data_IF_136354612235
#
_entry.id   IF_136354612235
#
_cell.length_a   1.000
_cell.length_b   1.000
_cell.length_c   1.000
_cell.angle_alpha   90.00
_cell.angle_beta   90.00
_cell.angle_gamma   90.00
#
_symmetry.space_group_name_H-M   'P 1'
#
loop_
_entity.id
_entity.type
_entity.pdbx_description
1 polymer ?
#
# COMPACT_ATOMS: atom_id res chain seq x y z
N UNK A 1 -17.94 88.78 35.06
CA UNK A 1 -18.30 87.50 34.57
C UNK A 1 -17.65 87.52 33.14
N UNK A 2 -16.40 86.82 33.32
CA UNK A 2 -15.09 86.19 31.89
C UNK A 2 -15.13 85.32 31.88
N UNK A 3 -15.04 84.76 30.70
CA UNK A 3 -14.41 84.01 30.11
C UNK A 3 -13.58 84.12 29.15
N UNK A 4 -12.26 83.91 28.99
CA UNK A 4 -11.50 83.04 28.04
C UNK A 4 -10.41 82.45 28.20
N UNK A 5 -9.88 81.38 27.15
CA UNK A 5 -8.64 80.54 27.22
C UNK A 5 -7.39 80.99 27.38
N UNK A 6 -6.68 80.06 27.97
CA UNK A 6 -5.98 79.52 27.88
C UNK A 6 -5.34 78.30 28.49
N UNK A 7 -5.10 77.30 28.17
CA UNK A 7 -4.05 76.07 29.09
C UNK A 7 -3.72 75.20 29.98
N UNK A 8 -3.92 73.90 30.03
CA UNK A 8 -3.86 72.45 30.46
C UNK A 8 -4.80 72.01 30.51
N UNK A 9 -4.50 70.54 29.60
CA UNK A 9 -3.84 69.59 29.46
C UNK A 9 -4.16 68.51 30.69
N UNK A 10 -4.52 67.40 30.90
CA UNK A 10 -4.42 65.91 31.09
C UNK A 10 -5.40 65.03 30.55
N UNK A 11 -4.65 64.64 29.60
CA UNK A 11 -5.70 63.17 28.68
C UNK A 11 -4.60 62.18 29.08
N UNK A 12 -5.14 61.55 30.21
CA UNK A 12 -4.60 60.30 30.48
C UNK A 12 -4.22 59.08 29.59
N UNK A 13 -3.43 58.79 28.00
CA UNK A 13 -4.18 57.73 27.00
C UNK A 13 -3.26 56.78 27.78
N UNK A 14 -4.34 55.83 28.24
CA UNK A 14 -3.37 54.25 28.17
C UNK A 14 -3.43 53.93 27.13
N UNK A 15 -2.31 53.56 26.97
CA UNK A 15 -2.17 52.88 25.52
C UNK A 15 -1.53 51.05 25.76
N UNK A 16 -3.07 50.29 25.57
CA UNK A 16 -2.79 48.85 25.45
C UNK A 16 -1.79 49.05 24.58
N UNK A 17 -0.50 47.69 24.71
CA UNK A 17 0.30 47.24 23.80
C UNK A 17 -0.70 46.12 24.09
N UNK A 18 -1.56 46.11 22.84
CA UNK A 18 -2.02 44.69 22.50
C UNK A 18 -0.61 43.97 21.60
N UNK A 19 0.30 43.45 22.69
CA UNK A 19 1.72 42.73 21.75
C UNK A 19 0.71 41.40 21.04
N UNK A 20 0.48 41.59 20.10
CA UNK A 20 0.04 40.39 18.98
C UNK A 20 0.98 39.49 18.98
N UNK A 21 1.36 38.24 19.99
CA UNK A 21 1.85 37.06 19.73
C UNK A 21 1.41 36.76 18.22
N UNK A 22 2.18 36.66 17.21
CA UNK A 22 2.11 36.26 16.19
C UNK A 22 2.12 34.58 16.13
N UNK A 23 1.14 34.13 16.77
CA UNK A 23 1.38 32.78 16.60
C UNK A 23 1.53 32.04 14.90
N UNK A 24 2.68 31.89 15.50
CA UNK A 24 3.21 31.30 14.03
C UNK A 24 2.32 29.76 13.79
N UNK A 25 1.78 29.90 12.95
CA UNK A 25 0.97 28.83 12.56
C UNK A 25 1.86 27.85 12.56
N UNK A 26 1.83 26.71 13.09
CA UNK A 26 3.04 25.56 13.00
C UNK A 26 2.34 24.80 12.31
N UNK A 27 2.93 24.32 11.27
CA UNK A 27 2.63 23.34 10.05
C UNK A 27 2.86 22.37 10.86
N UNK A 28 2.14 21.30 11.13
CA UNK A 28 2.58 20.23 11.24
C UNK A 28 2.98 18.92 10.13
N UNK A 29 4.29 18.39 9.96
CA UNK A 29 4.79 18.02 8.65
C UNK A 29 4.33 16.58 9.01
N UNK A 30 3.42 16.14 8.46
CA UNK A 30 2.97 14.36 8.52
C UNK A 30 4.24 13.47 7.46
N UNK A 31 4.15 12.57 8.52
CA UNK A 31 6.14 12.26 7.70
C UNK A 31 5.26 10.82 7.02
N UNK A 32 5.55 11.24 5.37
CA UNK A 32 5.68 9.88 4.35
C UNK A 32 7.48 9.27 4.25
N UNK A 33 7.19 8.02 4.06
CA UNK A 33 8.68 7.32 3.80
C UNK A 33 8.39 6.14 3.65
N UNK A 34 9.14 5.82 2.18
CA UNK A 34 9.15 4.51 1.97
C UNK A 34 10.78 4.63 1.41
N UNK A 35 10.91 3.10 1.60
CA UNK A 35 12.46 2.33 1.18
C UNK A 35 12.09 1.33 0.56
N UNK A 36 13.17 0.72 -0.29
CA UNK A 36 13.49 -0.67 -1.09
C UNK A 36 14.65 -0.89 -1.08
N UNK A 37 14.95 -2.01 -0.70
CA UNK A 37 16.25 -2.72 -1.25
C UNK A 37 17.02 -3.11 -2.35
N UNK A 38 17.91 -3.39 -2.55
CA UNK A 38 18.82 -3.60 -3.67
C UNK A 38 19.71 -4.32 -3.43
N UNK A 39 20.25 -5.52 -4.38
CA UNK A 39 21.86 -6.02 -4.08
C UNK A 39 22.03 -5.73 -5.42
N UNK A 40 23.75 -5.18 -5.39
CA UNK A 40 24.53 -5.95 -6.42
C UNK A 40 24.60 -7.08 -6.88
N UNK A 41 25.73 -7.87 -7.76
CA UNK A 41 26.18 -8.49 -7.86
C UNK A 41 26.75 -9.19 -7.14
N UNK A 42 27.58 -8.75 -6.17
CA UNK A 42 28.13 -9.31 -5.14
C UNK A 42 27.43 -9.18 -3.83
N UNK A 43 26.05 -9.40 -3.89
CA UNK A 43 25.00 -9.65 -2.76
C UNK A 43 25.22 -8.51 -1.90
N UNK A 44 26.12 -7.20 -2.09
CA UNK A 44 25.86 -5.83 -1.25
C UNK A 44 24.73 -5.43 -1.27
N UNK A 45 24.16 -4.70 -0.02
CA UNK A 45 23.39 -4.28 -0.50
C UNK A 45 22.81 -2.66 -0.33
N UNK A 46 22.11 -2.12 -1.05
CA UNK A 46 21.34 -0.91 -0.96
C UNK A 46 20.38 -0.37 -0.86
N UNK A 47 20.08 0.66 0.09
CA UNK A 47 18.87 1.37 0.38
C UNK A 47 18.74 2.69 -0.25
N UNK A 48 17.62 2.50 -1.18
CA UNK A 48 16.30 3.92 -1.69
C UNK A 48 15.53 4.03 -1.25
N UNK A 49 15.31 5.38 -0.64
CA UNK A 49 14.23 5.76 -0.35
C UNK A 49 13.22 6.93 -1.41
N UNK A 50 11.94 7.63 -0.81
CA UNK A 50 11.57 8.36 -1.35
C UNK A 50 10.72 8.80 0.31
N UNK A 51 10.62 10.48 0.58
CA UNK A 51 10.47 11.13 1.74
C UNK A 51 9.58 12.27 1.50
N UNK A 52 8.68 12.95 2.21
CA UNK A 52 8.58 14.23 2.47
C UNK A 52 9.66 15.35 3.53
N UNK A 53 10.47 14.73 3.79
CA UNK A 53 11.22 15.25 5.09
C UNK A 53 12.25 16.59 4.17
N UNK A 54 12.47 17.26 5.25
CA UNK A 54 13.44 18.23 4.41
C UNK A 54 15.03 18.29 3.92
N UNK A 55 14.86 18.56 2.79
CA UNK A 55 16.35 18.59 2.37
C UNK A 55 17.69 18.71 3.43
N UNK A 56 18.06 17.74 3.58
CA UNK A 56 19.88 18.07 4.29
C UNK A 56 19.59 17.04 6.07
N UNK A 57 17.95 16.63 6.08
CA UNK A 57 17.84 15.79 6.90
C UNK A 57 18.96 14.33 7.43
N UNK A 58 19.36 14.56 8.51
CA UNK A 58 19.81 13.56 8.68
C UNK A 58 19.81 12.27 9.12
N UNK A 59 19.87 10.91 8.81
CA UNK A 59 18.93 9.75 9.26
C UNK A 59 20.15 8.71 9.47
N UNK A 60 19.61 7.77 10.17
CA UNK A 60 20.48 6.91 10.64
C UNK A 60 19.95 5.28 10.59
N UNK A 61 20.47 4.74 9.51
CA UNK A 61 20.17 3.35 8.72
C UNK A 61 20.70 2.17 9.48
N UNK A 62 20.10 1.72 10.45
CA UNK A 62 20.39 0.62 11.16
C UNK A 62 19.62 -0.68 11.00
N UNK A 63 21.07 -1.64 10.41
CA UNK A 63 20.96 -2.98 9.75
C UNK A 63 20.84 -3.97 10.63
N UNK A 64 20.44 -4.53 11.32
CA UNK A 64 20.26 -6.12 11.81
C UNK A 64 20.12 -7.36 10.80
N UNK A 65 20.99 -8.84 11.12
CA UNK A 65 20.68 -9.81 10.27
C UNK A 65 20.52 -10.95 11.73
N UNK A 66 19.29 -12.10 11.06
CA UNK A 66 19.47 -13.56 12.40
C UNK A 66 20.67 -13.66 12.48
N UNK A 67 21.33 -14.15 11.24
CA UNK A 67 22.89 -14.59 11.65
C UNK A 67 23.81 -14.03 12.14
N UNK A 68 23.34 -12.36 12.97
CA UNK A 68 24.24 -11.62 13.82
C UNK A 68 24.82 -10.14 13.43
N UNK A 69 24.93 -10.52 11.84
CA UNK A 69 25.26 -9.55 11.11
C UNK A 69 25.00 -7.81 11.53
N UNK A 70 25.56 -6.99 11.84
CA UNK A 70 24.75 -5.55 12.16
C UNK A 70 25.98 -4.64 11.35
N UNK A 71 24.94 -3.48 11.50
CA UNK A 71 25.68 -1.99 10.50
C UNK A 71 24.77 -1.05 10.53
N UNK A 72 25.77 -0.20 10.79
CA UNK A 72 24.93 1.42 10.71
C UNK A 72 25.84 2.05 9.58
N UNK A 73 24.55 2.84 8.88
CA UNK A 73 24.60 4.20 7.37
C UNK A 73 24.08 5.45 8.30
N UNK A 74 24.86 6.41 8.05
CA UNK A 74 24.23 7.95 7.93
C UNK A 74 24.03 7.98 6.67
N UNK A 75 22.59 8.67 6.50
CA UNK A 75 22.09 8.95 5.22
C UNK A 75 21.76 10.41 4.84
N UNK A 76 21.74 11.11 4.09
CA UNK A 76 21.15 12.22 4.12
C UNK A 76 19.96 12.53 3.33
N UNK A 77 18.68 13.44 3.37
CA UNK A 77 17.39 13.46 2.22
C UNK A 77 18.28 14.75 1.33
N UNK A 78 17.85 14.39 0.57
CA UNK A 78 17.94 15.04 -0.64
C UNK A 78 16.87 15.07 -2.00
N UNK A 79 16.20 16.32 -2.06
CA UNK A 79 14.91 16.51 -2.68
C UNK A 79 14.06 15.29 -2.27
N UNK A 80 13.84 15.15 -1.16
CA UNK A 80 12.89 14.08 -1.09
C UNK A 80 12.95 12.84 -1.23
N UNK A 81 14.55 12.28 -1.87
CA UNK A 81 15.19 11.10 -1.83
C UNK A 81 16.14 10.66 -0.35
N UNK A 82 16.42 9.48 -0.01
CA UNK A 82 17.12 8.92 0.60
C UNK A 82 17.77 7.99 -0.35
N UNK A 83 19.22 8.07 -0.37
CA UNK A 83 20.08 6.37 -0.86
C UNK A 83 21.07 5.94 0.13
N UNK A 84 21.25 5.18 0.58
CA UNK A 84 22.82 4.46 1.09
C UNK A 84 24.14 4.13 0.25
N UNK A 85 25.14 3.89 1.29
CA UNK A 85 26.50 3.41 0.18
C UNK A 85 25.88 1.92 0.22
N UNK A 86 26.77 1.00 -0.34
CA UNK A 86 26.68 -0.38 -0.53
C UNK A 86 26.96 -0.66 0.92
N UNK A 87 26.30 -1.57 1.06
CA UNK A 87 26.51 -2.54 2.69
C UNK A 87 26.83 -3.52 2.40
N UNK A 88 27.89 -4.03 3.21
CA UNK A 88 29.11 -5.21 3.47
C UNK A 88 28.82 -6.04 4.32
N UNK A 89 29.20 -7.19 5.17
CA UNK A 89 29.90 -7.87 5.49
C UNK A 89 31.60 -8.28 5.78
N UNK A 90 32.01 -7.14 6.42
CA UNK A 90 33.82 -6.71 5.89
C UNK A 90 33.97 -7.10 4.19
N UNK A 91 33.63 -6.36 3.82
CA UNK A 91 33.88 -6.23 2.02
C UNK A 91 33.04 -7.08 1.42
N UNK A 92 32.30 -8.22 1.94
CA UNK A 92 31.96 -9.32 1.48
C UNK A 92 30.18 -9.31 1.48
N UNK A 93 29.32 -9.71 0.44
CA UNK A 93 27.97 -9.63 0.29
C UNK A 93 26.96 -10.32 1.83
N UNK A 94 26.26 -9.64 1.91
CA UNK A 94 25.16 -10.53 2.98
C UNK A 94 24.98 -11.74 2.32
N UNK A 95 24.86 -12.77 3.71
CA UNK A 95 24.63 -13.89 3.98
C UNK A 95 23.13 -14.16 3.80
N UNK A 96 22.59 -14.84 2.87
CA UNK A 96 20.88 -14.90 2.71
C UNK A 96 20.03 -15.33 4.21
N UNK A 97 19.41 -14.47 4.06
CA UNK A 97 18.66 -14.95 5.15
C UNK A 97 17.57 -13.84 5.76
N UNK A 98 17.01 -13.62 6.57
CA UNK A 98 16.49 -12.41 7.20
C UNK A 98 17.05 -11.45 8.17
N UNK A 99 16.76 -9.85 7.62
CA UNK A 99 17.18 -8.91 7.98
C UNK A 99 15.89 -7.86 8.47
N UNK A 100 16.55 -6.36 9.03
CA UNK A 100 16.26 -5.88 10.01
C UNK A 100 16.43 -4.44 9.55
N UNK A 101 15.76 -3.39 8.68
CA UNK A 101 16.29 -2.24 8.77
C UNK A 101 15.64 -1.31 9.77
N UNK A 102 16.15 -0.54 10.23
CA UNK A 102 15.70 0.76 11.63
C UNK A 102 15.96 1.67 11.08
N UNK A 103 15.25 2.67 10.61
CA UNK A 103 15.48 4.19 10.32
C UNK A 103 15.22 4.89 11.19
N UNK A 104 16.42 5.95 11.89
CA UNK A 104 16.06 6.91 12.78
C UNK A 104 16.29 8.10 12.77
N UNK A 105 15.74 9.11 12.75
CA UNK A 105 16.72 10.73 12.59
C UNK A 105 17.38 10.78 13.91
N UNK A 106 18.48 11.46 13.63
CA UNK A 106 19.25 12.70 15.03
C UNK A 106 18.07 13.07 15.85
N UNK A 107 18.41 13.36 17.14
CA UNK A 107 17.48 14.77 17.96
C UNK A 107 17.64 16.23 16.67
N UNK A 108 16.64 16.92 16.90
CA UNK A 108 16.07 18.13 16.24
C UNK A 108 16.96 18.92 16.01
N UNK A 109 17.63 19.35 17.77
CA UNK A 109 18.43 20.04 18.10
C UNK A 109 20.06 20.16 17.24
N UNK A 110 20.37 18.61 16.91
CA UNK A 110 21.53 18.05 16.27
C UNK A 110 21.55 18.39 14.87
N UNK A 111 20.46 18.75 14.13
CA UNK A 111 19.70 18.61 12.56
C UNK A 111 20.27 19.92 11.96
N UNK A 112 20.24 20.27 10.40
CA UNK A 112 21.15 21.78 10.28
C UNK A 112 19.67 22.29 10.88
N UNK A 113 20.66 23.74 10.67
CA UNK A 113 19.77 24.87 11.18
C UNK A 113 18.68 24.90 10.37
N UNK A 114 18.68 24.50 9.04
CA UNK A 114 17.42 24.40 7.57
C UNK A 114 16.46 23.57 7.68
N UNK A 115 16.78 22.08 8.59
CA UNK A 115 15.97 21.51 8.88
C UNK A 115 15.07 21.75 10.35
N UNK A 116 15.91 21.92 11.16
CA UNK A 116 15.18 22.69 12.32
C UNK A 116 14.20 23.58 12.40
N UNK A 117 14.65 24.93 11.05
CA UNK A 117 13.65 25.14 11.07
C UNK A 117 12.12 24.64 10.49
N UNK A 118 12.24 23.87 9.68
CA UNK A 118 10.76 22.98 9.71
C UNK A 118 10.75 22.24 10.50
N UNK A 119 11.05 20.70 10.93
CA UNK A 119 10.56 20.50 12.01
C UNK A 119 10.24 20.96 13.48
N UNK A 120 11.37 21.81 13.59
CA UNK A 120 11.22 22.52 14.98
C UNK A 120 12.27 21.84 15.61
N UNK A 121 13.24 22.63 17.17
CA UNK A 121 14.08 22.44 17.56
C UNK A 121 14.41 20.93 18.05
N UNK A 122 12.92 20.41 18.75
CA UNK A 122 12.60 19.29 18.98
C UNK A 122 11.98 18.48 18.43
N UNK A 123 11.88 18.32 17.02
CA UNK A 123 11.10 17.91 15.98
C UNK A 123 9.46 18.05 16.38
N UNK A 124 9.03 19.23 17.13
CA UNK A 124 7.82 19.17 17.59
C UNK A 124 6.90 19.01 16.18
N UNK A 125 6.99 19.48 14.77
CA UNK A 125 6.21 19.92 13.81
C UNK A 125 6.31 18.38 13.25
N UNK A 126 6.59 16.81 13.42
CA UNK A 126 6.63 16.14 13.17
C UNK A 126 5.74 15.47 13.44
N UNK A 127 4.75 14.69 12.39
CA UNK A 127 3.09 14.13 13.18
C UNK A 127 3.53 12.98 12.19
N UNK A 128 2.49 11.98 12.48
CA UNK A 128 2.42 10.76 11.70
C UNK A 128 2.96 9.39 12.07
N UNK A 129 2.50 8.24 11.32
CA UNK A 129 2.88 6.82 12.29
C UNK A 129 4.52 6.59 12.49
N UNK A 130 5.11 7.19 11.18
CA UNK A 130 7.02 6.72 11.84
C UNK A 130 7.48 8.14 12.11
N UNK A 131 6.59 8.93 13.70
CA UNK A 131 7.32 9.66 14.53
C UNK A 131 6.96 8.98 15.71
N UNK A 132 8.35 8.99 16.72
CA UNK A 132 8.64 8.46 18.07
C UNK A 132 8.78 9.72 18.49
N UNK A 133 8.27 9.59 19.79
CA UNK A 133 8.35 10.52 21.29
C UNK A 133 9.16 10.36 22.06
N UNK A 134 10.57 10.95 22.14
CA UNK A 134 10.79 10.49 23.28
C UNK A 134 10.76 12.05 24.58
N UNK A 135 11.15 11.64 25.84
CA UNK A 135 11.17 12.87 26.73
C UNK A 135 12.23 13.89 26.73
N UNK A 136 13.50 13.16 26.02
CA UNK A 136 14.95 13.75 26.53
C UNK A 136 14.88 14.30 24.94
N UNK A 137 14.87 13.59 24.06
CA UNK A 137 15.54 13.94 22.98
C UNK A 137 13.97 14.73 21.84
N UNK A 138 13.11 14.96 22.07
CA UNK A 138 11.95 15.44 21.24
C UNK A 138 10.85 14.45 20.37
N UNK A 139 10.55 14.73 19.05
CA UNK A 139 9.94 13.89 18.42
C UNK A 139 11.30 13.49 17.18
N UNK A 140 11.20 12.51 17.30
CA UNK A 140 12.07 11.76 15.86
C UNK A 140 12.10 10.97 14.78
N UNK A 141 12.41 10.72 13.91
CA UNK A 141 11.69 9.63 12.77
C UNK A 141 12.04 8.30 13.93
N UNK A 142 11.49 7.69 13.35
CA UNK A 142 11.48 6.01 13.54
C UNK A 142 10.52 5.02 12.36
N UNK A 143 11.41 4.40 12.17
CA UNK A 143 10.93 3.46 10.84
C UNK A 143 11.35 2.37 10.66
N UNK A 144 10.82 1.21 10.58
CA UNK A 144 11.58 -0.43 10.74
C UNK A 144 10.52 -1.06 9.53
N UNK A 145 11.80 -1.71 8.83
CA UNK A 145 11.70 -2.16 7.38
C UNK A 145 11.91 -3.76 7.65
N UNK A 146 11.44 -4.79 7.10
CA UNK A 146 12.35 -6.09 7.62
C UNK A 146 11.81 -6.75 5.67
N UNK A 147 13.13 -7.07 6.06
CA UNK A 147 13.65 -7.70 4.49
C UNK A 147 14.42 -9.29 4.12
N UNK A 148 14.45 -10.47 3.41
CA UNK A 148 15.07 -11.48 3.42
C UNK A 148 15.87 -11.67 1.73
N UNK A 149 17.10 -11.66 2.14
CA UNK A 149 17.71 -12.38 1.00
C UNK A 149 18.04 -13.79 0.85
N UNK A 150 17.80 -13.90 -0.32
CA UNK A 150 17.32 -15.15 -0.84
C UNK A 150 18.36 -15.92 -1.60
N UNK A 151 18.99 -16.77 -2.47
CA UNK A 151 19.46 -17.34 -3.25
C UNK A 151 18.78 -17.22 -4.49
N UNK A 152 19.32 -15.81 -5.53
CA UNK A 152 18.56 -14.74 -6.00
C UNK A 152 18.25 -15.21 -7.45
N UNK A 153 17.98 -16.73 -7.61
CA UNK A 153 17.13 -17.88 -8.77
C UNK A 153 16.06 -18.42 -8.18
N UNK A 154 15.76 -19.27 -6.88
CA UNK A 154 15.15 -19.64 -6.41
C UNK A 154 13.84 -18.84 -5.65
N UNK A 155 14.44 -17.06 -5.20
CA UNK A 155 13.10 -16.79 -4.49
C UNK A 155 12.57 -15.79 -5.64
N UNK A 156 12.92 -15.70 -6.99
CA UNK A 156 12.51 -15.08 -7.75
C UNK A 156 11.69 -15.56 -8.54
N UNK A 157 12.06 -17.08 -8.45
CA UNK A 157 10.84 -17.95 -9.35
C UNK A 157 9.71 -18.25 -8.55
N UNK A 158 10.22 -18.40 -6.93
CA UNK A 158 8.84 -18.39 -6.02
C UNK A 158 8.09 -17.65 -6.37
N UNK A 159 8.87 -15.61 -6.04
CA UNK A 159 8.00 -14.62 -5.83
C UNK A 159 6.93 -14.84 -7.69
N UNK A 160 7.62 -14.92 -8.29
CA UNK A 160 6.66 -14.70 -9.46
C UNK A 160 5.85 -15.53 -9.71
N UNK A 161 6.01 -16.55 -9.35
CA UNK A 161 4.80 -17.95 -9.10
C UNK A 161 3.71 -17.09 -7.76
N UNK A 162 3.94 -16.80 -6.87
CA UNK A 162 3.27 -16.14 -5.53
C UNK A 162 2.19 -15.12 -6.71
N UNK A 163 2.82 -14.70 -7.46
CA UNK A 163 2.04 -12.90 -8.00
C UNK A 163 1.30 -13.42 -9.15
N UNK A 164 1.77 -14.95 -9.56
CA UNK A 164 0.95 -15.44 -10.45
C UNK A 164 -0.32 -15.63 -10.01
N UNK A 165 -0.23 -16.55 -9.46
CA UNK A 165 -0.96 -17.34 -8.40
C UNK A 165 -2.77 -16.09 -7.77
N UNK A 166 -1.75 -14.81 -7.46
CA UNK A 166 -2.82 -13.79 -6.76
C UNK A 166 -2.96 -13.23 -7.65
N UNK A 167 -2.76 -12.92 -9.12
CA UNK A 167 -2.91 -12.24 -10.01
C UNK A 167 -4.26 -12.75 -10.97
N UNK A 168 -4.02 -14.54 -10.79
CA UNK A 168 -4.82 -15.21 -11.26
C UNK A 168 -6.35 -14.99 -10.42
N UNK A 169 -6.00 -14.76 -9.15
CA UNK A 169 -7.81 -14.54 -8.18
C UNK A 169 -8.06 -13.14 -8.06
N UNK A 170 -6.69 -12.11 -8.20
CA UNK A 170 -7.52 -11.11 -8.83
C UNK A 170 -7.95 -10.89 -10.09
N UNK A 171 -7.50 -11.59 -11.16
CA UNK A 171 -8.38 -11.27 -12.12
C UNK A 171 -10.01 -11.93 -12.24
N UNK A 172 -9.98 -13.05 -11.71
CA UNK A 172 -11.50 -13.24 -11.36
C UNK A 172 -12.31 -13.23 -9.73
N UNK A 173 -11.48 -11.73 -9.29
CA UNK A 173 -12.25 -11.60 -7.99
C UNK A 173 -12.27 -12.33 -7.13
N UNK A 174 -11.54 -13.35 -6.87
CA UNK A 174 -11.64 -14.39 -5.58
C UNK A 174 -10.73 -13.81 -4.48
N UNK A 175 -11.48 -12.65 -4.45
CA UNK A 175 -10.62 -11.71 -2.78
C UNK A 175 -10.63 -12.51 -1.89
N UNK A 176 -11.07 -13.17 -1.55
CA UNK A 176 -10.92 -14.76 -0.13
C UNK A 176 -9.91 -15.44 0.13
N UNK A 177 -9.20 -15.70 -1.20
CA UNK A 177 -8.56 -16.66 -1.63
C UNK A 177 -7.30 -15.94 -1.60
N UNK A 178 -7.31 -14.50 -2.34
CA UNK A 178 -6.47 -13.97 -1.51
C UNK A 178 -5.88 -13.39 -0.32
N UNK A 179 -6.67 -13.07 0.66
CA UNK A 179 -6.48 -13.03 2.08
C UNK A 179 -5.75 -14.36 2.48
N UNK A 180 -6.78 -15.84 2.35
CA UNK A 180 -6.39 -16.54 2.78
C UNK A 180 -4.80 -17.38 2.55
N UNK A 181 -4.33 -16.79 1.04
CA UNK A 181 -3.04 -17.13 0.40
C UNK A 181 -2.34 -16.45 1.10
N UNK A 182 -2.62 -14.78 1.64
CA UNK A 182 -1.23 -14.21 2.54
C UNK A 182 -1.44 -13.92 3.97
N UNK A 183 -2.36 -14.61 3.94
CA UNK A 183 -2.08 -14.81 5.88
C UNK A 183 -1.38 -16.53 5.93
N UNK A 184 -1.80 -17.13 5.35
CA UNK A 184 -0.82 -18.59 5.07
C UNK A 184 0.45 -18.30 5.00
N UNK A 185 1.36 -17.36 4.12
CA UNK A 185 2.33 -17.44 3.37
C UNK A 185 3.10 -16.27 4.73
N UNK A 186 2.13 -15.58 5.27
CA UNK A 186 2.95 -14.99 6.50
C UNK A 186 3.93 -13.65 6.58
N UNK A 187 3.65 -13.20 4.69
CA UNK A 187 4.56 -12.16 4.18
C UNK A 187 4.96 -10.65 4.13
N UNK A 188 5.73 -10.32 4.60
CA UNK A 188 6.04 -8.70 4.98
C UNK A 188 6.26 -7.95 3.80
N UNK A 189 5.81 -8.62 2.65
CA UNK A 189 6.21 -8.19 1.11
C UNK A 189 5.02 -6.78 1.46
N UNK A 190 5.20 -5.38 0.81
CA UNK A 190 4.48 -4.45 0.94
C UNK A 190 3.67 -4.19 0.09
N UNK A 191 3.69 -4.97 -0.73
CA UNK A 191 2.57 -5.27 -2.41
C UNK A 191 2.21 -5.83 -2.17
N UNK A 192 2.03 -7.51 -1.64
CA UNK A 192 1.18 -8.16 -1.05
C UNK A 192 0.11 -7.64 -0.08
N UNK A 193 1.13 -7.00 0.98
CA UNK A 193 -0.27 -6.71 2.40
C UNK A 193 -0.93 -5.21 1.17
N UNK A 194 -0.92 -4.44 0.57
CA UNK A 194 -2.22 -4.02 -0.35
C UNK A 194 -2.40 -4.26 -1.28
N UNK A 195 -2.83 -5.53 -1.76
CA UNK A 195 -3.14 -6.22 -2.14
C UNK A 195 -4.12 -7.22 -1.03
N UNK A 196 -3.35 -7.36 -0.21
CA UNK A 196 -5.01 -7.87 0.97
C UNK A 196 -5.56 -7.19 1.38
N UNK A 197 -5.21 -5.69 1.67
CA UNK A 197 -6.11 -4.31 2.24
C UNK A 197 -6.78 -4.60 0.98
N UNK A 198 -6.77 -4.31 -0.41
CA UNK A 198 -7.46 -4.09 -1.70
C UNK A 198 -8.66 -5.47 -1.48
N UNK A 199 -8.21 -6.60 -1.29
CA UNK A 199 -8.94 -7.82 -1.10
C UNK A 199 -10.02 -7.42 0.01
N UNK A 200 -9.38 -7.36 1.24
CA UNK A 200 -10.52 -6.72 2.09
C UNK A 200 -11.83 -5.72 1.93
N UNK A 201 -11.37 -4.62 0.81
CA UNK A 201 -12.22 -3.91 0.43
C UNK A 201 -13.05 -4.47 -0.49
N UNK A 202 -12.93 -5.24 -1.15
CA UNK A 202 -13.58 -5.90 -1.67
C UNK A 202 -14.92 -6.98 -1.23
N UNK A 203 -14.33 -7.96 0.00
CA UNK A 203 -15.07 -8.26 0.86
C UNK A 203 -16.14 -8.19 1.51
N UNK A 204 -15.65 -6.64 2.43
CA UNK A 204 -16.55 -5.93 3.48
C UNK A 204 -17.57 -5.35 2.27
N UNK A 205 -17.24 -5.05 1.13
CA UNK A 205 -18.18 -4.32 -0.07
C UNK A 205 -19.04 -5.36 -0.32
N UNK A 206 -18.90 -6.83 -0.38
CA UNK A 206 -19.80 -7.47 -0.90
C UNK A 206 -20.79 -7.82 0.76
N UNK A 207 -20.13 -8.03 1.68
CA UNK A 207 -20.84 -8.15 2.93
C UNK A 207 -21.81 -6.89 3.59
N UNK A 208 -21.73 -5.73 2.16
CA UNK A 208 -22.70 -4.65 2.72
C UNK A 208 -22.10 -3.77 3.46
N UNK A 209 -20.60 -4.22 4.39
CA UNK A 209 -20.11 -3.16 5.58
C UNK A 209 -19.01 -1.79 4.87
N UNK A 210 -19.80 -1.21 3.99
CA UNK A 210 -19.31 -0.06 3.26
C UNK A 210 -18.20 1.02 4.44
N UNK A 211 -18.33 0.94 5.27
CA UNK A 211 -17.19 1.36 6.35
C UNK A 211 -15.77 0.79 6.34
N UNK A 212 -16.23 -0.81 6.74
CA UNK A 212 -14.55 -1.44 6.70
C UNK A 212 -14.35 -1.52 5.54
N UNK A 213 -15.16 -1.41 4.39
CA UNK A 213 -14.66 -1.62 3.10
C UNK A 213 -13.64 -0.23 2.73
N UNK A 214 -13.88 0.50 2.67
CA UNK A 214 -13.28 1.84 2.79
C UNK A 214 -12.17 2.48 3.41
N UNK A 215 -12.56 1.84 4.84
CA UNK A 215 -11.37 1.70 5.83
C UNK A 215 -9.90 0.74 5.24
N UNK A 216 -10.59 -0.13 4.90
CA UNK A 216 -9.25 -1.06 4.22
C UNK A 216 -8.70 -0.75 2.51
N UNK A 217 -9.62 -0.07 1.87
CA UNK A 217 -9.17 0.77 0.62
C UNK A 217 -8.43 1.88 0.99
N UNK A 218 -8.61 2.86 1.55
CA UNK A 218 -7.64 4.03 2.32
C UNK A 218 -6.61 3.04 3.22
N UNK A 219 -6.53 2.46 3.93
CA UNK A 219 -5.20 1.81 4.92
C UNK A 219 -4.16 2.00 3.67
N UNK A 220 -4.29 1.52 2.03
CA UNK A 220 -3.59 1.53 1.06
C UNK A 220 -2.98 3.20 0.91
N UNK A 221 -1.77 3.51 0.67
CA UNK A 221 -1.14 4.68 0.78
C UNK A 221 -1.56 5.44 -0.49
N UNK A 222 -1.99 6.74 -0.40
CA UNK A 222 -2.33 7.41 -1.44
C UNK A 222 -1.41 7.78 -2.95
N UNK A 223 -0.55 7.42 -2.38
CA UNK A 223 0.94 7.62 -3.30
C UNK A 223 1.47 6.07 -3.72
N UNK A 224 1.05 4.62 -3.53
CA UNK A 224 1.30 3.75 -3.93
C UNK A 224 1.72 3.62 -5.55
N UNK A 225 2.91 3.10 -5.93
CA UNK A 225 3.65 3.10 -6.93
C UNK A 225 4.25 1.36 -7.33
N UNK A 226 3.29 0.61 -6.06
CA UNK A 226 3.73 -1.31 -6.23
C UNK A 226 3.01 -1.82 -7.67
N UNK A 227 3.04 -2.88 -7.31
CA UNK A 227 2.16 -3.79 -8.47
C UNK A 227 0.78 -3.77 -7.79
N UNK A 228 0.14 -3.76 -9.57
CA UNK A 228 -1.10 -3.56 -9.30
C UNK A 228 -1.45 -2.00 -8.76
N UNK A 229 -0.74 -1.29 -9.66
CA UNK A 229 -1.11 0.18 -8.93
C UNK A 229 -2.34 0.94 -9.26
N UNK A 230 -2.22 0.33 -11.29
CA UNK A 230 -3.46 0.98 -11.82
C UNK A 230 -4.67 0.64 -10.95
N UNK A 231 -4.93 -0.77 -10.77
CA UNK A 231 -5.85 -1.39 -10.24
C UNK A 231 -6.42 -0.27 -8.74
N UNK A 232 -5.40 -0.31 -7.87
CA UNK A 232 -5.59 0.70 -6.75
C UNK A 232 -6.41 1.84 -6.93
N UNK A 233 -5.54 2.89 -7.92
CA UNK A 233 -6.14 3.82 -7.97
C UNK A 233 -7.35 3.95 -8.92
N UNK A 234 -7.69 3.16 -9.83
CA UNK A 234 -8.62 2.99 -10.13
C UNK A 234 -10.19 3.04 -9.00
N UNK A 235 -10.03 2.08 -8.27
CA UNK A 235 -11.12 1.95 -7.06
C UNK A 235 -11.01 3.06 -6.11
N UNK A 236 -9.87 3.59 -5.73
CA UNK A 236 -10.06 4.92 -5.12
C UNK A 236 -10.27 5.82 -5.73
N UNK A 237 -10.43 6.55 -7.19
CA UNK A 237 -10.68 7.04 -8.34
C UNK A 237 -12.36 7.16 -8.21
N UNK A 238 -12.81 5.79 -8.17
CA UNK A 238 -14.34 5.54 -8.08
C UNK A 238 -15.23 6.11 -7.10
N UNK A 239 -13.74 5.46 -5.52
CA UNK A 239 -15.07 6.03 -4.42
C UNK A 239 -14.48 7.48 -4.14
N UNK A 240 -13.87 8.24 -4.56
CA UNK A 240 -13.62 9.73 -4.51
C UNK A 240 -14.56 10.18 -5.33
N UNK A 241 -15.34 9.81 -6.26
CA UNK A 241 -16.12 10.49 -7.91
C UNK A 241 -17.25 9.98 -7.27
N UNK A 242 -17.92 8.78 -6.03
CA UNK A 242 -19.32 8.12 -6.25
C UNK A 242 -20.14 9.83 -5.74
N UNK A 243 -20.94 10.23 -6.70
CA UNK A 243 -22.34 10.57 -6.66
C UNK A 243 -23.05 10.73 -8.04
N UNK A 244 -22.35 10.33 -9.08
CA UNK A 244 -22.86 10.03 -10.55
C UNK A 244 -22.16 9.10 -11.26
N UNK A 245 -22.72 8.40 -11.97
CA UNK A 245 -22.21 6.98 -12.14
C UNK A 245 -20.86 7.17 -13.11
N UNK A 246 -20.15 6.06 -12.85
CA UNK A 246 -18.72 6.27 -13.44
C UNK A 246 -18.46 6.48 -14.81
N UNK A 247 -17.64 7.20 -15.56
CA UNK A 247 -18.01 8.03 -16.76
C UNK A 247 -16.99 6.64 -18.01
N UNK A 248 -16.09 5.73 -17.31
CA UNK A 248 -15.41 5.37 -18.21
C UNK A 248 -14.89 3.73 -17.38
N UNK A 249 -14.87 2.67 -18.56
CA UNK A 249 -14.71 1.44 -17.57
C UNK A 249 -13.26 1.41 -17.22
N UNK A 250 -12.86 0.38 -16.57
CA UNK A 250 -11.43 0.19 -16.03
C UNK A 250 -10.57 0.10 -16.83
N UNK A 251 -10.39 -0.40 -18.68
CA UNK A 251 -9.76 -0.50 -19.86
C UNK A 251 -9.93 1.34 -20.06
N UNK A 252 -10.90 2.02 -19.80
CA UNK A 252 -10.47 3.39 -20.35
C UNK A 252 -9.70 4.12 -19.71
N UNK A 253 -9.79 3.74 -17.99
CA UNK A 253 -9.33 4.34 -17.09
C UNK A 253 -7.70 4.40 -17.07
N UNK A 254 -7.52 2.71 -17.41
CA UNK A 254 -6.25 2.03 -17.58
C UNK A 254 -5.02 3.02 -18.65
N UNK A 255 -5.89 3.25 -19.75
CA UNK A 255 -5.44 3.69 -21.19
C UNK A 255 -5.24 5.54 -20.96
N UNK A 256 -5.91 6.63 -20.44
CA UNK A 256 -5.85 7.48 -19.54
C UNK A 256 -4.67 7.41 -18.70
N UNK A 257 -4.63 6.58 -18.28
CA UNK A 257 -3.08 6.73 -16.77
C UNK A 257 -1.82 5.81 -17.12
N UNK A 258 -2.30 5.53 -18.42
CA UNK A 258 -1.01 4.65 -19.36
C UNK A 258 -0.21 5.86 -20.13
N UNK A 259 -0.52 6.74 -20.59
CA UNK A 259 -0.43 7.79 -21.20
C UNK A 259 1.40 8.19 -20.83
N UNK A 260 1.55 7.90 -19.57
CA UNK A 260 3.45 7.95 -19.32
C UNK A 260 4.01 6.45 -18.05
N UNK A 261 3.67 5.38 -18.69
CA UNK A 261 3.96 4.45 -18.32
C UNK A 261 3.18 2.81 -18.62
N UNK A 262 3.55 1.31 -18.57
CA UNK A 262 4.09 0.61 -18.20
C UNK A 262 4.47 -0.59 -18.80
N UNK A 263 5.47 -1.38 -17.83
CA UNK A 263 6.11 -2.95 -18.27
C UNK A 263 5.27 -4.02 -18.11
N UNK A 264 5.09 -5.05 -18.87
CA UNK A 264 4.21 -6.56 -18.47
C UNK A 264 3.57 -6.56 -17.23
N UNK A 265 3.69 -6.32 -16.02
CA UNK A 265 3.33 -6.96 -14.84
C UNK A 265 2.21 -5.94 -14.07
N UNK A 266 1.53 -5.67 -15.01
CA UNK A 266 0.23 -4.69 -15.18
C UNK A 266 -0.80 -5.42 -14.70
N UNK A 267 -1.98 -5.00 -14.14
CA UNK A 267 -3.37 -6.01 -13.66
C UNK A 267 -3.66 -6.55 -15.38
N UNK A 268 -4.08 -5.13 -15.80
CA UNK A 268 -4.70 -5.65 -17.32
C UNK A 268 -3.56 -6.76 -18.52
N UNK A 269 -2.36 -7.16 -18.07
CA UNK A 269 -2.09 -8.17 -18.82
C UNK A 269 -2.48 -9.33 -18.40
N UNK A 270 -2.59 -9.56 -17.02
CA UNK A 270 -3.06 -10.47 -16.40
C UNK A 270 -5.13 -10.63 -16.98
N UNK A 271 -5.94 -9.73 -16.78
CA UNK A 271 -6.82 -9.52 -17.63
C UNK A 271 -7.41 -10.28 -18.58
N UNK A 272 -6.40 -9.15 -19.65
CA UNK A 272 -6.15 -10.41 -21.16
C UNK A 272 -5.58 -11.49 -21.29
N UNK A 273 -5.01 -11.79 -20.40
CA UNK A 273 -4.41 -13.41 -20.39
C UNK A 273 -5.41 -14.34 -19.82
N UNK A 274 -5.81 -13.51 -18.95
CA UNK A 274 -7.61 -14.68 -18.60
C UNK A 274 -8.56 -14.80 -19.58
N UNK A 275 -8.25 -13.56 -20.42
CA UNK A 275 -9.18 -13.66 -21.62
C UNK A 275 -8.86 -14.53 -22.87
N UNK A 276 -7.58 -15.21 -22.77
CA UNK A 276 -6.84 -15.63 -23.69
C UNK A 276 -6.64 -17.19 -23.63
N UNK A 277 -5.99 -17.40 -22.06
CA UNK A 277 -5.81 -18.52 -21.55
C UNK A 277 -7.05 -19.80 -21.46
N UNK A 278 -7.79 -19.99 -22.40
CA UNK A 278 -8.57 -20.80 -22.47
C UNK A 278 -8.59 -21.98 -23.61
N UNK A 279 -6.90 -22.43 -23.19
CA UNK A 279 -6.29 -24.10 -23.98
C UNK A 279 -5.45 -24.62 -22.40
N UNK A 280 -5.31 -25.70 -22.84
CA UNK A 280 -4.64 -26.95 -21.79
C UNK A 280 -4.63 -27.49 -20.62
N UNK A 281 -5.81 -28.23 -20.38
CA UNK A 281 -5.23 -29.62 -19.94
C UNK A 281 -4.45 -29.59 -18.56
N UNK A 282 -4.55 -29.01 -17.85
CA UNK A 282 -5.38 -29.71 -16.35
C UNK A 282 -6.35 -29.14 -15.63
N UNK A 283 -7.33 -28.59 -16.50
CA UNK A 283 -8.17 -26.87 -16.23
C UNK A 283 -9.36 -27.17 -16.85
N UNK A 284 -10.07 -28.53 -17.41
CA UNK A 284 -11.22 -28.04 -17.41
C UNK A 284 -12.12 -28.36 -15.95
N UNK A 285 -12.17 -28.75 -14.58
CA UNK A 285 -12.70 -28.57 -13.62
C UNK A 285 -12.51 -27.07 -12.56
N UNK A 286 -11.44 -26.78 -13.09
CA UNK A 286 -11.01 -25.10 -12.73
C UNK A 286 -11.84 -24.22 -13.52
N UNK A 287 -11.99 -24.35 -14.26
CA UNK A 287 -12.90 -23.58 -15.38
C UNK A 287 -13.83 -23.68 -15.47
N UNK A 288 -14.75 -24.53 -14.97
CA UNK A 288 -16.26 -25.21 -14.64
C UNK A 288 -16.35 -24.18 -13.30
N UNK A 289 -15.89 -24.50 -12.67
CA UNK A 289 -16.01 -24.04 -11.47
C UNK A 289 -15.62 -22.87 -11.07
N UNK A 290 -14.64 -22.22 -11.83
CA UNK A 290 -14.51 -20.67 -11.97
C UNK A 290 -15.50 -19.60 -12.90
N UNK A 291 -16.17 -20.61 -14.08
CA UNK A 291 -17.38 -20.18 -14.77
C UNK A 291 -18.54 -19.95 -13.72
N UNK A 292 -18.90 -21.02 -13.24
CA UNK A 292 -20.03 -21.34 -12.15
C UNK A 292 -20.06 -20.04 -10.84
N UNK A 293 -18.94 -20.09 -10.45
CA UNK A 293 -18.52 -18.66 -9.51
C UNK A 293 -18.76 -17.52 -9.82
N UNK A 294 -18.63 -17.24 -11.42
CA UNK A 294 -19.32 -16.26 -11.57
C UNK A 294 -20.16 -16.17 -12.45
N UNK A 295 -20.92 -17.16 -12.65
CA UNK A 295 -21.79 -16.71 -12.91
C UNK A 295 -22.86 -16.90 -11.72
N UNK A 296 -22.65 -17.86 -10.57
CA UNK A 296 -23.31 -17.34 -9.07
C UNK A 296 -23.20 -15.73 -8.71
N UNK A 297 -21.99 -14.93 -8.71
CA UNK A 297 -21.75 -13.66 -8.61
C UNK A 297 -22.92 -12.84 -9.55
N UNK A 298 -22.79 -13.00 -10.92
CA UNK A 298 -24.06 -12.09 -11.85
C UNK A 298 -25.43 -12.23 -11.22
N UNK A 299 -25.72 -13.86 -10.73
CA UNK A 299 -27.32 -14.32 -10.75
C UNK A 299 -27.38 -13.32 -9.41
N UNK A 300 -26.64 -13.55 -8.24
CA UNK A 300 -27.13 -13.23 -7.04
C UNK A 300 -26.71 -12.02 -6.47
N UNK A 301 -25.94 -11.25 -7.26
CA UNK A 301 -25.61 -9.74 -7.14
C UNK A 301 -24.13 -10.22 -5.95
N UNK A 302 -23.43 -11.40 -6.52
CA UNK A 302 -22.12 -11.37 -5.19
C UNK A 302 -22.57 -12.63 -4.17
N UNK A 303 -23.82 -12.91 -3.96
CA UNK A 303 -24.29 -13.55 -3.00
C UNK A 303 -25.60 -13.01 -2.40
N UNK A 304 -25.70 -11.68 -2.33
CA UNK A 304 -26.90 -10.82 -1.72
C UNK A 304 -27.72 -11.05 -1.92
N UNK A 305 -28.38 -11.92 -2.84
CA UNK A 305 -29.88 -12.19 -3.29
C UNK A 305 -29.99 -13.81 -3.25
N UNK A 306 -29.03 -15.00 -2.88
CA UNK A 306 -28.74 -15.95 -3.12
C UNK A 306 -30.12 -16.82 -2.07
N UNK A 307 -30.52 -17.74 -3.07
CA UNK A 307 -31.58 -18.36 -3.02
C UNK A 307 -31.08 -19.86 -3.75
N UNK A 308 -30.85 -20.84 -2.64
CA UNK A 308 -30.13 -21.68 -3.55
C UNK A 308 -31.15 -22.69 -4.34
N UNK A 309 -32.48 -23.21 -3.67
CA UNK A 309 -33.67 -23.49 -4.57
C UNK A 309 -33.83 -22.82 -6.23
N UNK A 310 -33.34 -21.59 -6.48
CA UNK A 310 -33.74 -20.91 -7.81
C UNK A 310 -32.17 -20.87 -7.98
N UNK A 311 -31.39 -20.18 -7.64
CA UNK A 311 -29.84 -20.07 -8.45
C UNK A 311 -28.82 -21.04 -8.69
N UNK A 312 -28.85 -22.48 -8.19
CA UNK A 312 -28.02 -23.70 -8.54
C UNK A 312 -28.47 -24.06 -9.30
N UNK A 313 -29.61 -24.25 -9.78
CA UNK A 313 -30.59 -24.94 -10.60
C UNK A 313 -29.97 -24.31 -12.26
N UNK A 314 -29.91 -23.03 -12.05
CA UNK A 314 -29.58 -21.92 -13.30
C UNK A 314 -28.60 -21.94 -13.26
N UNK A 315 -27.27 -21.84 -12.49
CA UNK A 315 -26.02 -21.63 -12.29
C UNK A 315 -25.44 -23.01 -13.37
N UNK A 316 -25.46 -24.14 -12.09
CA UNK A 316 -25.89 -25.66 -13.36
C UNK A 316 -25.77 -25.91 -14.19
N UNK A 317 -27.18 -25.36 -14.83
CA UNK A 317 -27.67 -25.37 -16.04
C UNK A 317 -27.07 -24.61 -17.19
N UNK A 318 -26.42 -23.42 -16.51
CA UNK A 318 -25.35 -22.28 -17.49
C UNK A 318 -24.08 -23.15 -17.62
N UNK A 319 -23.96 -23.91 -16.59
CA UNK A 319 -22.12 -24.39 -16.66
C UNK A 319 -22.25 -25.43 -17.83
N UNK A 320 -23.52 -26.20 -17.37
CA UNK A 320 -24.00 -27.51 -18.37
C UNK A 320 -23.85 -27.09 -19.90
N UNK A 321 -24.52 -26.12 -20.28
CA UNK A 321 -24.81 -25.32 -21.58
C UNK A 321 -23.57 -24.87 -22.03
N UNK A 322 -22.72 -24.28 -21.38
CA UNK A 322 -21.46 -23.11 -21.84
C UNK A 322 -20.40 -24.16 -22.24
N UNK A 323 -20.14 -25.53 -21.09
CA UNK A 323 -19.22 -26.53 -21.18
C UNK A 323 -19.69 -27.73 -22.77
N UNK A 324 -20.80 -27.82 -22.46
CA UNK A 324 -21.64 -29.04 -23.47
C UNK A 324 -21.51 -30.32 -22.29
N UNK A 325 -21.74 -30.00 -20.90
CA UNK A 325 -21.19 -30.95 -19.83
C UNK A 325 -22.41 -31.40 -20.10
N UNK A 326 -22.70 -32.93 -18.87
CA UNK A 326 -23.97 -33.00 -18.53
C UNK A 326 -24.29 -32.57 -16.97
N UNK A 327 -25.90 -32.16 -16.34
CA UNK A 327 -25.51 -31.75 -15.22
C UNK A 327 -24.96 -32.10 -14.18
N UNK A 328 -25.17 -33.96 -14.04
CA UNK A 328 -23.97 -34.28 -12.93
C UNK A 328 -22.50 -34.21 -13.16
N UNK A 329 -22.09 -34.11 -14.00
CA UNK A 329 -20.42 -33.70 -14.45
C UNK A 329 -20.39 -32.42 -13.75
N UNK A 330 -20.94 -31.37 -13.98
CA UNK A 330 -21.11 -30.00 -13.50
C UNK A 330 -21.34 -29.79 -11.97
N UNK A 331 -22.16 -30.87 -11.65
CA UNK A 331 -22.18 -30.76 -9.83
C UNK A 331 -21.33 -31.16 -9.13
N UNK A 332 -20.14 -32.65 -9.58
CA UNK A 332 -19.49 -33.32 -8.97
C UNK A 332 -18.26 -32.36 -9.27
N UNK A 333 -17.97 -31.50 -10.55
CA UNK A 333 -16.84 -30.69 -10.36
C UNK A 333 -16.92 -29.69 -8.99
N UNK A 334 -17.94 -29.27 -9.48
CA UNK A 334 -18.28 -28.33 -7.95
C UNK A 334 -18.09 -28.92 -7.15
N UNK A 335 -18.81 -29.85 -6.43
CA UNK A 335 -18.76 -30.59 -5.22
C UNK A 335 -16.99 -31.31 -4.50
N UNK A 336 -16.82 -31.82 -5.68
CA UNK A 336 -15.30 -31.59 -5.54
C UNK A 336 -14.16 -30.50 -5.44
N UNK A 337 -14.90 -29.28 -6.08
CA UNK A 337 -14.30 -28.25 -5.54
C UNK A 337 -14.25 -28.05 -4.34
N UNK A 338 -15.46 -27.31 -4.19
CA UNK A 338 -16.38 -27.15 -2.88
C UNK A 338 -15.44 -27.95 -1.50
N UNK A 339 -15.08 -29.16 -1.88
CA UNK A 339 -14.72 -30.57 -0.97
C UNK A 339 -13.09 -30.11 -0.61
N UNK A 340 -12.28 -29.79 -1.23
CA UNK A 340 -11.18 -29.53 -1.34
C UNK A 340 -10.76 -28.02 -1.09
N UNK A 341 -11.65 -27.30 -0.45
CA UNK A 341 -11.74 -26.27 0.13
C UNK A 341 -10.85 -26.21 1.56
N UNK A 342 -9.78 -25.66 1.95
CA UNK A 342 -9.45 -26.61 3.70
C UNK A 342 -10.29 -25.79 4.85
#
# INVERSE_FOLDING_TARGET
MRINAKSILLFLSIILLFCACSEKASSSLHVELSVKEDFDKDSRLLFTGTTNLPNRMKLVLSITGEDGFSAQKEVEVNNGKLESELISNNGAGLVPGKYSLQITSQAGIIQPISVQNIIGKQGENLEGEFVLSQETLGKMIGYTYSFSTSDSQTAATESEKVWDELNGYLATGQYALITEFIDKIQTTDQDLQMMYHFSKYHIYGQAGDDKKALESLYSIPKNYKGRNEDLINYYKYLNDFYKDESPFSFNDYVALYRKNRITPTSFAYYATKSEQFGDTKNSDADTVYNYMMKEFDILTDYGNNYVPEIHDPIILERASTHFGMTLSQVDEIFMNRAMQLP
#
